data_IF_289554681841
#
_entry.id   IF_289554681841
#
_cell.length_a   1.000
_cell.length_b   1.000
_cell.length_c   1.000
_cell.angle_alpha   90.00
_cell.angle_beta   90.00
_cell.angle_gamma   90.00
#
_symmetry.space_group_name_H-M   'P 1'
#
loop_
_entity.id
_entity.type
_entity.pdbx_description
1 polymer ?
#
# COMPACT_ATOMS: atom_id res chain seq x y z
N UNK A 1 -15.35 -2.11 -3.71
CA UNK A 1 -15.87 -1.32 -5.13
C UNK A 1 -16.24 -0.15 -4.50
N UNK A 2 -15.90 1.30 -5.28
CA UNK A 2 -16.66 2.56 -5.56
C UNK A 2 -17.35 2.63 -6.69
N UNK A 3 -18.03 3.91 -6.55
CA UNK A 3 -18.84 4.20 -7.57
C UNK A 3 -18.64 5.86 -7.74
N UNK A 4 -17.98 6.41 -9.01
CA UNK A 4 -18.05 7.92 -8.93
C UNK A 4 -19.21 8.00 -10.32
N UNK A 5 -19.98 9.20 -9.88
CA UNK A 5 -20.97 9.68 -10.63
C UNK A 5 -20.81 11.04 -10.75
N UNK A 6 -20.76 11.27 -12.20
CA UNK A 6 -20.56 12.90 -12.55
C UNK A 6 -21.58 13.96 -13.63
N UNK A 7 -21.77 14.67 -13.02
CA UNK A 7 -23.16 15.21 -14.02
C UNK A 7 -22.93 16.38 -14.87
N UNK A 8 -22.37 16.29 -15.56
CA UNK A 8 -21.47 17.28 -16.94
C UNK A 8 -22.04 17.04 -18.04
N UNK A 9 -22.26 18.14 -19.02
CA UNK A 9 -22.88 17.60 -20.24
C UNK A 9 -21.52 18.06 -21.57
N UNK A 10 -20.71 18.67 -20.52
CA UNK A 10 -19.31 18.60 -21.56
C UNK A 10 -18.23 18.22 -20.69
N UNK A 11 -18.33 17.19 -20.04
CA UNK A 11 -16.93 16.72 -19.20
C UNK A 11 -15.89 16.45 -20.12
N UNK A 12 -14.43 17.49 -19.26
CA UNK A 12 -13.48 16.53 -20.54
C UNK A 12 -12.74 15.77 -19.90
N UNK A 13 -11.86 16.20 -18.63
CA UNK A 13 -11.19 15.71 -17.68
C UNK A 13 -11.62 14.97 -16.05
N UNK A 14 -11.45 13.86 -16.12
CA UNK A 14 -11.41 13.30 -14.38
C UNK A 14 -10.42 12.98 -13.80
N UNK A 15 -10.03 13.09 -12.68
CA UNK A 15 -8.77 12.92 -11.98
C UNK A 15 -9.00 12.91 -10.58
N UNK A 16 -8.01 12.24 -9.99
CA UNK A 16 -8.29 12.41 -8.08
C UNK A 16 -6.62 12.56 -7.61
N UNK A 17 -6.55 13.09 -6.43
CA UNK A 17 -5.34 12.91 -5.76
C UNK A 17 -5.77 12.41 -4.39
N UNK A 18 -4.40 11.88 -3.98
CA UNK A 18 -4.33 11.02 -2.52
C UNK A 18 -3.63 12.28 -1.27
N UNK A 19 -3.24 13.55 -2.17
CA UNK A 19 -2.02 14.16 -1.80
C UNK A 19 -2.44 15.73 -1.80
N UNK A 20 -3.94 16.10 -1.67
CA UNK A 20 -4.14 17.38 -2.20
C UNK A 20 -3.82 18.00 -3.52
N UNK A 21 -3.55 17.34 -4.91
CA UNK A 21 -2.87 17.70 -5.82
C UNK A 21 -1.30 17.67 -6.02
N UNK A 22 -0.66 17.13 -5.13
CA UNK A 22 0.47 17.10 -5.77
C UNK A 22 0.94 16.13 -6.59
N UNK A 23 0.27 14.90 -6.50
CA UNK A 23 0.71 13.75 -7.04
C UNK A 23 -1.24 13.66 -8.02
N UNK A 24 -0.99 13.49 -9.31
CA UNK A 24 -3.17 13.28 -9.48
C UNK A 24 -2.62 11.81 -10.35
N UNK A 25 -4.07 11.32 -10.54
CA UNK A 25 -4.15 9.95 -11.65
C UNK A 25 -5.66 10.08 -12.15
N UNK A 26 -5.40 9.98 -13.30
CA UNK A 26 -6.58 10.05 -14.43
C UNK A 26 -7.81 8.86 -14.10
N UNK A 27 -8.86 9.47 -14.06
CA UNK A 27 -10.02 8.44 -13.97
C UNK A 27 -10.18 7.81 -14.99
N UNK A 28 -9.63 6.87 -15.43
CA UNK A 28 -10.30 5.91 -16.44
C UNK A 28 -10.96 4.86 -16.37
N UNK A 29 -11.36 4.44 -15.51
CA UNK A 29 -12.33 3.57 -14.25
C UNK A 29 -13.02 3.81 -13.23
N UNK A 30 -14.35 3.77 -13.13
CA UNK A 30 -15.20 4.63 -12.48
C UNK A 30 -14.75 3.57 -10.79
N UNK A 31 -14.26 2.30 -10.95
CA UNK A 31 -14.27 1.60 -9.58
C UNK A 31 -12.51 1.29 -9.32
N UNK A 32 -11.78 1.96 -9.57
CA UNK A 32 -10.41 1.18 -9.11
C UNK A 32 -9.45 2.29 -9.42
N UNK A 33 -9.11 2.54 -7.96
CA UNK A 33 -7.79 3.23 -8.16
C UNK A 33 -6.61 2.86 -8.07
N UNK A 34 -5.47 4.08 -8.62
CA UNK A 34 -3.94 3.42 -8.73
C UNK A 34 -3.45 2.80 -7.77
N UNK A 35 -3.19 1.01 -8.22
CA UNK A 35 -3.29 0.33 -6.82
C UNK A 35 -1.18 0.55 -6.14
N UNK A 36 -0.54 0.80 -7.17
CA UNK A 36 0.38 1.52 -6.76
C UNK A 36 0.64 2.65 -5.78
N UNK A 37 -0.11 3.48 -6.34
CA UNK A 37 -0.19 4.97 -4.93
C UNK A 37 -0.71 4.69 -3.63
N UNK A 38 -2.31 3.93 -3.88
CA UNK A 38 -2.92 3.62 -3.08
C UNK A 38 -2.12 2.39 -1.80
N UNK A 39 -0.93 1.45 -2.48
CA UNK A 39 -0.63 0.55 -1.68
C UNK A 39 0.38 1.28 -0.85
N UNK A 40 1.45 2.57 -1.38
CA UNK A 40 2.27 3.16 -0.80
C UNK A 40 1.69 3.99 0.23
N UNK A 41 0.47 4.41 0.29
CA UNK A 41 -0.10 5.54 1.57
C UNK A 41 -0.16 4.99 3.25
N UNK A 42 -0.27 5.62 4.30
CA UNK A 42 0.13 4.94 5.34
C UNK A 42 -1.44 4.08 5.61
N UNK A 43 -1.49 3.30 6.86
CA UNK A 43 -2.71 3.09 7.31
C UNK A 43 -3.61 4.48 8.21
N UNK A 44 -4.64 4.77 8.40
CA UNK A 44 -5.21 5.63 8.70
C UNK A 44 -6.24 6.44 7.69
N UNK A 45 -6.74 7.50 8.03
CA UNK A 45 -7.46 8.23 7.71
C UNK A 45 -6.79 8.66 6.00
N UNK A 46 -7.03 8.29 5.18
CA UNK A 46 -7.09 8.81 3.82
C UNK A 46 -8.03 10.32 3.22
N UNK A 47 -7.65 10.99 2.85
CA UNK A 47 -8.52 12.37 2.17
C UNK A 47 -8.47 11.79 0.38
N UNK A 48 -9.10 11.67 0.12
CA UNK A 48 -9.03 11.56 -1.63
C UNK A 48 -9.77 12.69 -2.18
N UNK A 49 -9.11 13.77 -2.89
CA UNK A 49 -10.09 14.80 -3.42
C UNK A 49 -10.19 14.38 -4.84
N UNK A 50 -11.23 14.58 -5.33
CA UNK A 50 -11.49 13.88 -6.64
C UNK A 50 -11.53 15.54 -7.65
N UNK A 51 -11.74 15.68 -8.66
CA UNK A 51 -11.57 16.72 -9.82
C UNK A 51 -12.26 16.24 -10.78
N UNK A 52 -13.14 17.22 -11.33
CA UNK A 52 -13.67 17.06 -12.70
C UNK A 52 -13.36 18.68 -13.22
N UNK A 53 -13.07 18.44 -14.73
CA UNK A 53 -13.02 19.54 -15.71
C UNK A 53 -14.14 19.42 -16.71
N UNK A 54 -14.84 20.67 -17.81
CA UNK A 54 -14.99 20.54 -18.86
C UNK A 54 -14.49 21.23 -19.31
N UNK A 55 -15.06 21.28 -20.99
CA UNK A 55 -14.19 21.66 -22.13
C UNK A 55 -14.15 23.35 -22.31
N UNK A 56 -14.60 24.00 -21.84
CA UNK A 56 -14.44 25.54 -21.23
C UNK A 56 -13.34 25.63 -20.26
N UNK A 57 -12.85 24.61 -19.44
CA UNK A 57 -11.83 24.64 -18.30
C UNK A 57 -12.13 24.94 -16.94
N UNK A 58 -13.80 25.23 -16.77
CA UNK A 58 -13.95 24.95 -15.25
C UNK A 58 -14.07 23.98 -14.96
N UNK A 59 -13.84 23.84 -13.59
CA UNK A 59 -13.25 23.06 -12.78
C UNK A 59 -14.21 22.83 -11.42
N UNK A 60 -14.39 21.73 -11.07
CA UNK A 60 -15.01 21.10 -9.91
C UNK A 60 -14.52 19.96 -8.92
N UNK A 61 -14.72 20.40 -7.97
CA UNK A 61 -13.93 19.47 -6.90
C UNK A 61 -14.36 19.07 -5.37
N UNK A 62 -14.55 17.81 -5.04
CA UNK A 62 -14.98 16.97 -4.07
C UNK A 62 -14.51 16.10 -3.34
N UNK A 63 -13.86 16.04 -1.86
CA UNK A 63 -13.36 15.70 -1.11
C UNK A 63 -14.07 14.46 -0.54
N UNK A 64 -13.41 13.30 0.05
CA UNK A 64 -13.77 12.28 0.49
C UNK A 64 -12.86 11.60 1.22
N UNK A 65 -13.10 11.48 2.65
CA UNK A 65 -11.99 10.46 3.71
C UNK A 65 -12.22 9.37 3.65
N UNK A 66 -11.45 8.44 3.89
CA UNK A 66 -11.10 6.76 4.08
C UNK A 66 -10.80 6.03 4.98
N UNK A 67 -11.11 4.96 5.50
CA UNK A 67 -10.24 4.64 6.37
C UNK A 67 -9.54 3.40 5.70
N UNK A 68 -8.35 3.72 5.30
CA UNK A 68 -7.38 2.75 4.88
C UNK A 68 -6.85 1.28 6.08
N UNK A 69 -7.55 0.07 5.94
CA UNK A 69 -6.69 -0.47 6.81
C UNK A 69 -6.49 -2.10 6.36
N UNK A 70 -4.83 -2.28 6.51
CA UNK A 70 -4.43 -3.24 6.06
C UNK A 70 -4.73 -4.72 7.12
N UNK A 71 -5.58 -5.47 6.35
CA UNK A 71 -6.05 -6.86 7.08
C UNK A 71 -4.47 -7.70 8.16
N UNK A 72 -4.58 -7.78 9.06
CA UNK A 72 -3.70 -8.32 9.68
C UNK A 72 -3.60 -9.56 8.89
N UNK A 73 -2.97 -9.43 7.59
CA UNK A 73 -3.04 -10.56 6.98
C UNK A 73 -1.52 -10.87 7.15
N UNK A 74 -1.09 -11.44 7.94
CA UNK A 74 -0.15 -12.73 7.57
C UNK A 74 -0.82 -13.98 6.99
N UNK A 75 -0.80 -14.40 6.00
CA UNK A 75 -0.97 -15.33 5.02
C UNK A 75 -0.21 -16.67 5.64
N UNK A 76 -1.54 -17.62 5.81
CA UNK A 76 -0.95 -18.79 6.29
C UNK A 76 0.63 -19.42 6.48
N UNK A 77 0.35 -18.93 5.11
CA UNK A 77 1.87 -19.33 4.13
C UNK A 77 2.96 -18.30 4.41
N UNK A 78 2.73 -17.23 4.90
CA UNK A 78 3.85 -15.99 5.20
C UNK A 78 4.31 -16.10 6.67
N UNK A 79 3.25 -16.84 7.71
CA UNK A 79 3.13 -17.06 8.59
C UNK A 79 4.32 -18.71 8.83
N UNK A 80 3.79 -19.46 8.21
CA UNK A 80 4.67 -20.48 8.15
C UNK A 80 5.72 -20.48 7.57
N UNK A 81 6.19 -19.45 6.86
CA UNK A 81 7.62 -19.14 6.20
C UNK A 81 8.30 -18.62 6.87
N UNK A 82 7.70 -17.34 7.20
CA UNK A 82 8.52 -16.71 8.74
C UNK A 82 9.04 -17.75 10.21
N UNK A 83 8.09 -18.17 10.62
CA UNK A 83 8.26 -19.07 11.66
C UNK A 83 9.41 -20.29 11.33
N UNK A 84 9.13 -20.81 10.16
CA UNK A 84 10.41 -22.21 9.49
C UNK A 84 11.04 -21.61 9.83
N UNK A 85 11.82 -20.30 8.80
CA UNK A 85 12.81 -19.15 8.83
C UNK A 85 13.50 -18.81 9.85
N UNK A 86 12.43 -18.53 10.68
CA UNK A 86 13.02 -17.95 12.20
C UNK A 86 13.83 -19.47 12.82
N UNK A 87 12.81 -20.19 13.03
CA UNK A 87 13.66 -21.82 13.53
C UNK A 87 14.74 -21.97 12.79
N UNK A 88 15.16 -22.06 11.50
CA UNK A 88 16.24 -22.33 10.79
C UNK A 88 16.82 -21.71 11.02
N UNK A 89 17.03 -20.35 10.99
CA UNK A 89 18.07 -19.09 11.04
C UNK A 89 18.49 -19.42 13.05
N UNK A 90 17.34 -19.32 13.74
CA UNK A 90 18.03 -19.69 15.23
C UNK A 90 18.48 -20.82 15.71
N UNK A 91 18.55 -22.01 14.96
CA UNK A 91 18.94 -23.15 15.30
C UNK A 91 20.48 -23.30 14.51
N UNK A 92 20.92 -22.74 13.36
CA UNK A 92 21.79 -22.14 12.33
C UNK A 92 22.69 -21.32 13.20
N UNK A 93 22.19 -20.35 13.61
CA UNK A 93 23.42 -19.41 14.49
C UNK A 93 23.69 -19.88 15.69
N UNK A 94 22.48 -20.69 16.35
CA UNK A 94 22.95 -21.63 17.76
C UNK A 94 23.89 -22.55 17.65
N UNK A 95 24.20 -23.48 16.65
CA UNK A 95 25.11 -24.21 16.52
C UNK A 95 26.27 -23.61 15.86
N UNK A 96 26.28 -22.75 15.20
CA UNK A 96 27.58 -21.76 14.76
C UNK A 96 28.44 -21.42 15.84
N UNK A 97 27.58 -20.65 16.66
CA UNK A 97 28.36 -19.74 18.06
C UNK A 97 28.48 -21.35 18.60
N UNK A 98 28.09 -22.43 19.05
CA UNK A 98 28.62 -23.49 19.71
C UNK A 98 29.58 -23.88 18.90
N UNK A 99 29.76 -24.30 17.33
CA UNK A 99 31.01 -24.75 16.78
C UNK A 99 31.97 -23.91 17.18
N UNK A 100 31.93 -22.41 17.50
CA UNK A 100 33.00 -21.46 17.45
C UNK A 100 33.44 -21.73 18.73
N UNK A 101 32.70 -21.59 19.67
CA UNK A 101 33.16 -21.53 21.27
C UNK A 101 33.85 -23.15 21.49
N UNK A 102 33.11 -23.97 21.09
CA UNK A 102 33.96 -25.30 21.22
C UNK A 102 35.16 -25.43 20.56
N UNK A 103 35.48 -24.82 19.21
CA UNK A 103 36.64 -24.27 18.74
C UNK A 103 37.58 -23.60 19.35
N UNK A 104 37.23 -22.83 20.10
CA UNK A 104 37.95 -21.84 20.67
C UNK A 104 38.31 -22.36 22.29
N UNK A 105 37.72 -23.30 22.24
CA UNK A 105 37.61 -24.05 24.05
C UNK A 105 38.39 -25.76 23.94
N UNK A 106 38.81 -26.00 22.64
CA UNK A 106 39.79 -26.63 22.46
C UNK A 106 41.63 -26.80 22.53
N UNK A 107 42.28 -26.12 22.92
CA UNK A 107 43.55 -26.25 22.88
C UNK A 107 43.75 -26.78 21.75
N UNK A 108 44.87 -26.69 20.90
CA UNK A 108 45.70 -27.58 20.04
C UNK A 108 46.73 -28.99 20.73
#
# INVERSE_FOLDING_TARGET
>A
MFNITVTEDNLDFMWYSFDGGVSTYAITNNNVFNQTAWIELSEGEVTITFYARDIAGNEATEEVSVIKTVPIGLDPGVIITIVIVSIVGGVAVITVVYIFMKKRATPE
#
